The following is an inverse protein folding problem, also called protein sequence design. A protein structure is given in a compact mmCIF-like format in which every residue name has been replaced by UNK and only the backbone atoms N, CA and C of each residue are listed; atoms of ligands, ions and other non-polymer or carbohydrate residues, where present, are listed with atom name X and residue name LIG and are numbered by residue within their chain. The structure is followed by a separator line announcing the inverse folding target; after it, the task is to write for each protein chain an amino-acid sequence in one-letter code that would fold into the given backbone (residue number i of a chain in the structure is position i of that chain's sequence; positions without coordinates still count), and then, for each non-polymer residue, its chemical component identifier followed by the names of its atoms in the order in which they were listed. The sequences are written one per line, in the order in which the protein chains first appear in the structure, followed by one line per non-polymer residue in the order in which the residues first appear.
data_IF_080104870004
#
_entry.id   IF_080104870004
#
_cell.length_a   1.000
_cell.length_b   1.000
_cell.length_c   1.000
_cell.angle_alpha   90.00
_cell.angle_beta   90.00
_cell.angle_gamma   90.00
#
_symmetry.space_group_name_H-M   'P 1'
#
loop_
_entity.id
_entity.type
_entity.pdbx_description
1 polymer ?
#
# COMPACT_ATOMS: atom_id res chain seq x y z
N UNK A 1 23.47 7.33 -17.10
CA UNK A 1 23.02 9.08 -16.04
C UNK A 1 22.97 8.40 -14.54
N UNK A 2 23.54 8.68 -13.70
CA UNK A 2 23.40 8.74 -12.27
C UNK A 2 22.63 9.59 -11.80
N UNK A 3 21.45 9.58 -11.38
CA UNK A 3 20.95 10.99 -11.21
C UNK A 3 20.87 10.90 -9.34
N UNK A 4 21.59 11.69 -9.08
CA UNK A 4 21.12 12.23 -7.34
C UNK A 4 19.49 11.84 -6.97
N UNK A 5 20.06 11.32 -5.51
CA UNK A 5 18.60 11.25 -5.06
C UNK A 5 17.85 12.69 -4.89
N UNK A 6 16.76 12.65 -4.45
CA UNK A 6 16.33 14.13 -4.96
C UNK A 6 16.51 15.32 -5.79
N UNK A 7 17.01 14.48 -6.90
CA UNK A 7 17.19 15.22 -8.38
C UNK A 7 16.20 15.65 -8.87
N UNK A 8 15.54 16.95 -9.32
CA UNK A 8 13.96 17.31 -10.03
C UNK A 8 13.89 16.88 -10.76
N UNK A 9 14.69 16.07 -11.60
CA UNK A 9 14.18 15.15 -12.93
C UNK A 9 13.63 13.70 -12.60
N UNK A 10 14.15 13.34 -10.64
CA UNK A 10 13.09 12.25 -10.98
C UNK A 10 12.05 12.34 -10.31
N UNK A 11 11.32 13.13 -10.17
CA UNK A 11 10.18 14.21 -9.78
C UNK A 11 8.98 13.86 -11.27
N UNK A 12 9.58 13.35 -12.36
CA UNK A 12 8.80 13.29 -13.67
C UNK A 12 8.39 12.66 -14.12
N UNK A 13 9.06 11.61 -13.64
CA UNK A 13 8.42 10.04 -13.28
C UNK A 13 7.14 9.88 -12.85
N UNK A 14 6.03 9.49 -13.89
CA UNK A 14 4.90 8.99 -13.16
C UNK A 14 4.88 7.72 -12.55
N UNK A 15 4.66 8.00 -11.53
CA UNK A 15 4.14 6.54 -10.74
C UNK A 15 2.94 5.70 -10.70
N UNK A 16 2.23 4.89 -10.45
CA UNK A 16 1.24 4.43 -10.03
C UNK A 16 1.53 4.06 -8.37
N UNK A 17 0.75 5.01 -7.37
CA UNK A 17 0.33 4.53 -6.18
C UNK A 17 -0.62 3.66 -5.89
N UNK A 18 -0.04 2.24 -5.40
CA UNK A 18 -0.93 1.13 -5.32
C UNK A 18 -1.17 1.28 -3.61
N UNK A 19 -2.33 1.18 -2.90
CA UNK A 19 -2.48 1.16 -1.30
C UNK A 19 -2.25 -0.37 -1.08
N UNK A 20 -0.86 -0.47 -0.38
CA UNK A 20 -1.12 -2.11 0.13
C UNK A 20 -1.30 -2.64 1.39
N UNK A 21 -2.16 -3.45 1.12
CA UNK A 21 -2.93 -3.50 3.04
C UNK A 21 -2.10 -5.25 2.95
N UNK A 22 -2.00 -5.20 4.50
CA UNK A 22 -1.11 -6.51 5.04
C UNK A 22 -1.94 -6.56 6.24
N UNK A 23 -2.02 -8.14 6.62
CA UNK A 23 -2.31 -8.21 8.25
C UNK A 23 -0.96 -9.32 8.75
N UNK A 24 -0.32 -8.84 10.02
CA UNK A 24 0.93 -9.22 10.76
C UNK A 24 0.94 -9.14 12.03
N UNK A 25 2.42 -9.24 12.20
CA UNK A 25 2.82 -8.84 13.47
C UNK A 25 2.32 -7.71 14.04
N UNK A 26 1.92 -6.69 13.12
CA UNK A 26 1.84 -5.01 13.38
C UNK A 26 0.53 -5.04 13.42
N UNK A 27 -0.43 -5.81 12.96
CA UNK A 27 -1.97 -5.95 13.10
C UNK A 27 -2.15 -5.99 11.40
N UNK A 28 -3.46 -5.26 11.12
CA UNK A 28 -3.71 -5.11 10.10
C UNK A 28 -3.53 -3.62 9.54
N UNK A 29 -2.78 -3.09 8.33
CA UNK A 29 -2.38 -2.20 8.04
C UNK A 29 -2.47 -1.70 6.46
N UNK A 30 -2.12 -0.51 6.45
CA UNK A 30 -2.13 -0.43 4.71
C UNK A 30 -1.14 0.99 4.54
N UNK A 31 -0.59 0.90 3.46
CA UNK A 31 0.53 1.96 3.22
C UNK A 31 0.16 2.49 1.76
N UNK A 32 0.48 3.62 1.45
CA UNK A 32 0.68 4.03 0.19
C UNK A 32 1.82 3.62 -0.66
N UNK A 33 1.73 3.16 -1.86
CA UNK A 33 3.39 2.56 -2.21
C UNK A 33 3.30 2.89 -3.51
N UNK A 34 4.61 3.88 -3.56
CA UNK A 34 4.60 4.66 -4.75
C UNK A 34 4.95 3.65 -5.86
N UNK A 35 5.74 2.93 -6.32
CA UNK A 35 6.25 1.76 -6.64
C UNK A 35 5.55 0.83 -6.62
N UNK A 36 4.46 0.45 -7.47
CA UNK A 36 3.51 -0.67 -7.44
C UNK A 36 3.30 -0.84 -9.33
N UNK A 37 3.86 -1.76 -9.96
CA UNK A 37 3.88 -2.08 -11.02
C UNK A 37 3.08 -3.59 -11.88
N UNK A 38 2.73 -3.39 -12.61
CA UNK A 38 2.27 -4.79 -13.84
C UNK A 38 3.44 -5.27 -13.92
N UNK A 39 4.25 -6.55 -13.90
CA UNK A 39 5.10 -6.94 -14.68
C UNK A 39 4.80 -7.81 -15.17
N UNK A 40 4.17 -8.79 -15.47
CA UNK A 40 3.66 -9.92 -16.16
C UNK A 40 2.44 -9.93 -16.46
N UNK A 41 1.28 -10.41 -17.79
CA UNK A 41 0.69 -10.86 -17.87
C UNK A 41 0.18 -12.38 -17.50
N UNK A 42 1.33 -13.22 -17.64
CA UNK A 42 0.78 -14.78 -17.88
C UNK A 42 2.00 -15.68 -16.93
N UNK A 43 2.24 -15.98 -15.72
CA UNK A 43 1.16 -15.34 -14.64
C UNK A 43 0.89 -14.19 -14.58
N UNK A 44 -0.18 -13.56 -14.10
CA UNK A 44 -0.09 -12.20 -13.81
C UNK A 44 0.18 -12.08 -12.28
N UNK A 45 1.40 -10.91 -12.46
CA UNK A 45 2.52 -10.71 -11.72
C UNK A 45 2.36 -9.15 -11.67
N UNK A 46 2.08 -8.73 -10.18
CA UNK A 46 2.75 -7.01 -9.56
C UNK A 46 3.75 -6.89 -8.57
N UNK A 47 4.32 -6.21 -8.83
CA UNK A 47 5.40 -5.80 -8.02
C UNK A 47 5.53 -4.82 -7.28
N UNK A 48 5.61 -4.67 -5.98
CA UNK A 48 5.50 -3.54 -5.25
C UNK A 48 6.97 -3.55 -4.39
N UNK A 49 7.46 -2.38 -4.25
CA UNK A 49 8.91 -1.98 -3.77
C UNK A 49 8.96 -1.17 -2.27
N UNK A 50 8.95 -2.08 -1.53
CA UNK A 50 8.92 -1.48 -0.01
C UNK A 50 10.09 -1.89 0.90
N UNK A 51 9.88 -0.35 1.06
CA UNK A 51 11.67 -0.40 2.60
C UNK A 51 11.62 -1.33 3.47
N UNK A 52 12.48 -1.88 3.82
CA UNK A 52 12.86 -2.81 4.86
C UNK A 52 12.60 -2.16 6.87
N UNK A 53 12.14 -0.81 6.51
CA UNK A 53 12.16 -0.35 7.96
C UNK A 53 10.27 -0.19 8.00
N UNK A 54 9.70 -0.50 6.83
CA UNK A 54 8.07 -0.41 7.24
C UNK A 54 7.98 -1.52 7.59
N UNK A 55 6.72 -1.20 8.62
CA UNK A 55 5.65 -2.37 9.19
C UNK A 55 5.09 -3.11 8.11
N UNK A 56 4.62 -2.38 7.36
CA UNK A 56 3.97 -3.83 5.59
C UNK A 56 4.68 -4.23 5.82
N UNK A 57 6.34 -4.37 5.56
CA UNK A 57 7.50 -5.26 5.15
C UNK A 57 8.04 -6.60 5.99
N UNK A 58 7.92 -5.71 7.01
CA UNK A 58 7.68 -6.79 8.10
C UNK A 58 6.30 -8.28 8.12
N UNK A 59 5.25 -7.59 8.13
CA UNK A 59 4.30 -7.89 7.95
C UNK A 59 4.00 -8.92 6.65
N UNK A 60 4.91 -8.74 5.65
CA UNK A 60 4.56 -9.53 3.96
C UNK A 60 5.79 -10.43 4.38
N UNK A 61 6.65 -10.43 5.42
CA UNK A 61 8.24 -11.18 5.45
C UNK A 61 7.38 -12.17 6.29
N UNK A 62 6.30 -12.22 6.95
CA UNK A 62 5.59 -13.00 7.67
C UNK A 62 5.01 -14.00 7.25
N UNK A 63 4.09 -13.45 6.84
CA UNK A 63 2.93 -13.91 6.57
C UNK A 63 2.95 -14.22 4.44
N UNK A 64 3.84 -13.59 3.98
CA UNK A 64 3.82 -14.05 2.27
C UNK A 64 2.75 -13.54 1.72
N UNK A 65 1.83 -12.73 1.85
CA UNK A 65 0.90 -11.96 1.80
C UNK A 65 0.63 -10.50 1.83
N UNK A 66 -0.12 -10.19 0.60
CA UNK A 66 -0.58 -8.54 0.65
C UNK A 66 -1.79 -8.68 -0.11
N UNK A 67 -2.64 -7.13 0.08
CA UNK A 67 -3.50 -7.05 -1.06
C UNK A 67 -2.81 -5.20 -1.48
N UNK A 68 -3.37 -5.49 -3.03
CA UNK A 68 -3.64 -4.43 -3.59
C UNK A 68 -4.89 -3.86 -3.80
N UNK A 69 -4.58 -2.46 -3.82
CA UNK A 69 -5.70 -1.64 -3.99
C UNK A 69 -5.52 -0.41 -5.14
N UNK A 70 -6.14 0.07 -5.75
CA UNK A 70 -6.11 1.00 -7.22
C UNK A 70 -7.62 1.68 -6.77
N UNK A 71 -7.17 3.17 -5.46
CA UNK A 71 -7.96 3.48 -5.32
C UNK A 71 -8.42 4.96 -6.46
N UNK A 72 -9.67 5.03 -6.77
CA UNK A 72 -10.07 6.33 -7.12
C UNK A 72 -10.10 7.66 -6.24
N UNK A 73 -9.86 8.51 -7.52
CA UNK A 73 -9.74 9.81 -6.97
C UNK A 73 -10.76 10.73 -5.60
N UNK A 74 -11.63 10.14 -5.59
CA UNK A 74 -12.48 10.04 -4.32
C UNK A 74 -12.24 10.01 -2.90
N UNK A 75 -11.22 8.76 -3.13
CA UNK A 75 -10.40 8.04 -1.84
C UNK A 75 -9.28 8.28 -1.86
N UNK A 76 -8.54 9.72 -2.32
CA UNK A 76 -7.61 10.46 -2.15
C UNK A 76 -6.78 10.37 -1.26
N UNK A 77 -7.51 11.08 0.09
CA UNK A 77 -7.20 11.03 1.10
C UNK A 77 -7.01 10.10 1.95
N UNK A 78 -6.80 8.68 1.85
CA UNK A 78 -6.56 7.53 1.90
C UNK A 78 -5.17 7.47 1.77
N UNK A 79 -4.53 8.05 0.56
CA UNK A 79 -2.72 7.58 0.32
C UNK A 79 -2.43 8.75 1.04
N UNK A 80 -2.75 9.74 1.33
CA UNK A 80 -2.18 10.26 2.65
C UNK A 80 -2.07 9.94 4.09
N UNK A 81 -3.10 9.32 4.13
CA UNK A 81 -3.31 8.49 5.57
C UNK A 81 -2.18 7.53 5.34
N UNK A 82 -2.67 6.77 4.46
CA UNK A 82 -1.80 5.50 4.51
C UNK A 82 -0.18 6.13 4.48
N UNK A 83 0.85 6.59 3.73
CA UNK A 83 1.92 7.13 3.54
C UNK A 83 2.16 8.49 4.40
N UNK A 84 1.42 9.01 5.26
CA UNK A 84 1.80 10.14 6.12
C UNK A 84 1.95 9.10 7.52
N UNK A 85 1.50 8.10 7.97
CA UNK A 85 1.75 7.71 9.13
C UNK A 85 2.40 6.41 8.91
N UNK A 86 2.92 5.66 10.16
CA UNK A 86 3.46 4.16 10.16
C UNK A 86 2.70 3.53 10.48
N UNK A 87 2.59 2.43 10.31
CA UNK A 87 1.81 0.95 11.28
C UNK A 87 2.27 0.65 12.30
N UNK A 88 3.63 1.18 12.32
CA UNK A 88 4.21 0.64 13.95
C UNK A 88 3.75 1.13 14.78
N UNK A 89 2.79 2.34 14.16
CA UNK A 89 3.24 3.36 16.13
C UNK A 89 1.10 3.70 15.86
N UNK A 90 0.53 3.57 14.58
CA UNK A 90 -0.72 4.37 14.62
C UNK A 90 -1.81 3.44 13.46
N UNK A 91 -2.41 3.14 14.54
CA UNK A 91 -3.52 2.03 13.69
C UNK A 91 -3.95 2.88 12.76
N UNK A 92 -3.94 2.96 11.26
CA UNK A 92 -4.44 3.89 10.18
C UNK A 92 -5.81 3.14 9.33
N UNK A 93 -5.54 1.62 9.54
CA UNK A 93 -7.31 1.37 8.91
C UNK A 93 -8.60 2.01 10.26
N UNK A 94 -8.13 1.95 10.90
CA UNK A 94 -8.91 2.44 12.63
C UNK A 94 -9.67 4.23 12.02
N UNK A 95 -8.25 4.71 11.84
CA UNK A 95 -8.44 6.19 11.73
C UNK A 95 -8.94 6.37 10.11
N UNK A 96 -9.41 5.57 9.26
CA UNK A 96 -9.63 5.55 8.08
C UNK A 96 -11.25 5.12 8.38
N UNK A 97 -11.46 3.98 8.77
CA UNK A 97 -12.70 3.85 9.25
C UNK A 97 -13.29 4.89 9.76
N UNK A 98 -13.09 5.51 10.65
CA UNK A 98 -13.41 6.70 11.43
C UNK A 98 -14.06 8.28 10.11
N UNK A 99 -13.50 8.24 9.69
CA UNK A 99 -13.29 9.02 8.15
C UNK A 99 -14.44 8.48 6.98
N UNK A 100 -14.80 7.25 7.58
CA UNK A 100 -16.10 6.88 6.26
C UNK A 100 -15.79 5.77 5.25
N UNK A 101 -14.26 5.43 5.64
CA UNK A 101 -14.09 4.83 4.44
C UNK A 101 -14.35 3.04 4.96
N UNK A 102 -15.04 2.14 3.94
CA UNK A 102 -15.15 0.87 4.49
C UNK A 102 -14.00 0.19 3.87
N UNK A 103 -14.12 -1.12 4.44
CA UNK A 103 -12.91 -2.45 4.41
C UNK A 103 -13.79 -3.55 4.70
N UNK A 104 -13.31 -4.38 3.88
CA UNK A 104 -13.71 -5.70 3.97
C UNK A 104 -12.53 -6.56 4.15
N UNK A 105 -12.61 -8.33 4.16
CA UNK A 105 -11.97 -9.06 4.51
C UNK A 105 -11.47 -9.31 3.03
N UNK A 106 -10.58 -10.05 2.90
CA UNK A 106 -10.38 -10.72 1.45
C UNK A 106 -10.62 -12.11 1.48
N UNK A 107 -10.66 -12.74 0.24
CA UNK A 107 -11.76 -13.91 0.19
C UNK A 107 -10.09 -15.36 0.35
N UNK A 108 -9.06 -14.79 0.26
CA UNK A 108 -8.00 -15.90 0.06
C UNK A 108 -6.92 -16.04 0.79
N UNK A 109 -6.14 -14.33 1.30
CA UNK A 109 -5.37 -13.95 2.16
C UNK A 109 -5.89 -13.31 3.41
N UNK A 110 -4.63 -13.40 4.18
CA UNK A 110 -5.20 -12.76 5.72
C UNK A 110 -4.87 -11.31 5.06
N UNK A 111 -5.67 -10.08 4.18
CA UNK A 111 -5.76 -8.97 4.19
C UNK A 111 -6.87 -7.96 4.17
N UNK A 112 -6.87 -7.05 4.90
CA UNK A 112 -8.18 -6.00 4.77
C UNK A 112 -8.23 -5.17 3.45
N UNK A 113 -8.97 -5.42 1.94
CA UNK A 113 -9.31 -4.84 1.00
C UNK A 113 -10.07 -3.54 1.55
N UNK A 114 -9.46 -2.92 0.92
CA UNK A 114 -10.49 -1.12 0.54
C UNK A 114 -11.61 -1.58 -0.28
N UNK A 115 -12.96 -1.33 0.21
CA UNK A 115 -14.31 -1.50 -0.73
C UNK A 115 -14.48 -0.07 -1.53
N UNK A 116 -14.78 -0.26 -2.66
CA UNK A 116 -14.46 0.83 -3.85
C UNK A 116 -13.71 1.25 -4.21
N UNK A 117 -12.69 0.48 -4.16
CA UNK A 117 -10.86 0.09 -5.06
C UNK A 117 -10.90 -0.86 -5.77
N UNK A 118 -10.36 -0.84 -6.92
CA UNK A 118 -9.82 -2.15 -7.56
C UNK A 118 -8.82 -2.64 -7.32
#
# INVERSE_FOLDING_TARGET
MDLPWNDERSNKFITNVGLITTNGPYGADVMACEWTHHVSYRPGLIAVCIGPNKATHENIKQTKEFGVNLCSTDQSIMSSVAGGYTGSRYNKINALKELGFEFYEAKKIKATMIKGAA
#
